data_IF_258992832049
#
_entry.id   IF_258992832049
#
_cell.length_a   1.000
_cell.length_b   1.000
_cell.length_c   1.000
_cell.angle_alpha   90.00
_cell.angle_beta   90.00
_cell.angle_gamma   90.00
#
_symmetry.space_group_name_H-M   'P 1'
#
loop_
_entity.id
_entity.type
_entity.pdbx_description
1 polymer ?
#
# COMPACT_ATOMS: atom_id res chain seq x y z
N UNK A 1 -11.90 -12.77 19.47
CA UNK A 1 -11.21 -11.89 18.63
C UNK A 1 -9.19 -12.63 17.93
N UNK A 2 -9.30 -12.61 16.42
CA UNK A 2 -8.11 -12.99 15.69
C UNK A 2 -6.77 -11.99 16.67
N UNK A 3 -5.85 -12.21 16.63
CA UNK A 3 -4.98 -11.55 16.89
C UNK A 3 -4.80 -10.38 16.15
N UNK A 4 -4.31 -9.47 16.87
CA UNK A 4 -3.48 -8.14 15.70
C UNK A 4 -2.40 -8.11 15.45
N UNK A 5 -2.08 -8.01 14.14
CA UNK A 5 -0.74 -8.23 13.01
C UNK A 5 0.19 -6.85 13.18
N UNK A 6 1.43 -7.11 13.18
CA UNK A 6 2.57 -6.30 13.01
C UNK A 6 3.26 -6.55 11.42
N UNK A 7 3.01 -5.19 11.09
CA UNK A 7 3.14 -5.84 9.59
C UNK A 7 3.98 -4.27 8.91
N UNK A 8 5.68 -4.96 8.21
CA UNK A 8 6.60 -4.06 8.17
C UNK A 8 6.02 -3.70 7.06
N UNK A 9 6.05 -2.33 6.19
CA UNK A 9 6.72 -2.11 5.07
C UNK A 9 7.57 -1.38 4.11
N UNK A 10 7.90 -1.62 2.99
CA UNK A 10 9.25 -1.58 2.09
C UNK A 10 8.60 -0.76 1.14
N UNK A 11 8.99 0.68 1.14
CA UNK A 11 8.95 1.17 -0.58
C UNK A 11 10.01 1.00 -1.28
N UNK A 12 9.67 0.60 -2.22
CA UNK A 12 10.82 -0.58 -3.36
C UNK A 12 10.88 0.68 -4.25
N UNK A 13 11.99 1.56 -4.93
CA UNK A 13 12.60 2.07 -5.60
C UNK A 13 13.84 1.81 -6.71
N UNK A 14 13.44 1.11 -8.19
CA UNK A 14 13.97 0.64 -8.56
C UNK A 14 14.67 -1.32 -8.64
N UNK A 15 14.07 -1.64 -7.71
CA UNK A 15 14.38 -3.15 -7.17
C UNK A 15 14.82 -2.81 -5.69
N UNK A 16 14.68 -1.43 -4.57
CA UNK A 16 15.74 -1.35 -3.96
C UNK A 16 14.94 -0.35 -2.71
N UNK A 17 15.31 -1.25 -1.84
CA UNK A 17 14.35 -0.53 -0.55
C UNK A 17 14.45 0.86 -0.48
N UNK A 18 14.15 1.90 -0.59
CA UNK A 18 14.43 3.23 -0.14
C UNK A 18 14.03 3.80 0.95
N UNK A 19 14.42 4.88 1.33
CA UNK A 19 14.06 5.81 2.66
C UNK A 19 14.10 6.78 2.54
N UNK A 20 12.87 7.71 2.73
CA UNK A 20 12.16 9.29 2.79
C UNK A 20 11.94 9.05 3.82
N UNK A 21 11.96 10.57 4.41
CA UNK A 21 11.59 10.98 5.63
C UNK A 21 10.20 11.69 5.75
N UNK A 22 9.66 11.75 4.55
CA UNK A 22 7.94 12.11 4.00
C UNK A 22 8.18 12.24 2.59
N UNK A 23 6.39 11.76 2.51
CA UNK A 23 6.02 11.99 1.02
C UNK A 23 6.80 13.11 0.13
N UNK A 24 6.58 12.54 -1.07
CA UNK A 24 7.27 13.45 -2.21
C UNK A 24 8.59 13.96 -2.20
N UNK A 25 9.64 13.44 -1.50
CA UNK A 25 11.10 13.33 -1.05
C UNK A 25 11.72 12.34 -1.99
N UNK A 26 10.89 11.54 -2.59
CA UNK A 26 11.56 10.94 -3.68
C UNK A 26 12.30 11.56 -4.82
N UNK A 27 11.00 12.00 -5.88
CA UNK A 27 11.30 12.45 -6.78
C UNK A 27 12.49 13.84 -6.71
N UNK A 28 12.82 14.13 -5.98
CA UNK A 28 13.79 15.48 -5.42
C UNK A 28 15.55 14.85 -4.80
N UNK A 29 15.39 13.22 -5.08
CA UNK A 29 16.41 12.65 -5.33
C UNK A 29 17.47 12.30 -3.75
N UNK A 30 16.41 12.68 -2.55
CA UNK A 30 16.92 12.29 -1.23
C UNK A 30 16.20 11.22 -0.35
N UNK A 31 16.35 10.12 -1.86
CA UNK A 31 15.81 8.83 -1.30
C UNK A 31 17.33 7.97 -1.13
N UNK A 32 17.43 7.53 0.50
CA UNK A 32 18.92 6.77 0.65
C UNK A 32 17.91 5.11 0.38
N UNK A 33 19.00 4.43 -0.22
CA UNK A 33 19.02 3.01 -0.43
C UNK A 33 19.31 2.10 1.03
N UNK A 34 18.20 1.34 1.13
CA UNK A 34 18.11 0.59 2.66
C UNK A 34 18.89 -0.99 2.45
N UNK A 35 18.74 -1.36 1.19
CA UNK A 35 19.25 -2.60 0.57
C UNK A 35 18.11 -3.57 0.06
N UNK A 36 18.26 -4.43 -0.47
CA UNK A 36 17.68 -5.65 -1.21
C UNK A 36 16.50 -5.84 -0.79
N UNK A 37 14.79 -5.75 -1.38
CA UNK A 37 13.72 -6.21 -0.32
C UNK A 37 13.43 -7.50 0.05
N UNK A 38 14.18 -8.10 -0.71
CA UNK A 38 14.14 -9.82 -0.55
C UNK A 38 14.50 -10.04 1.12
N UNK A 39 16.09 -9.64 1.03
CA UNK A 39 16.64 -9.84 2.18
C UNK A 39 16.49 -9.12 3.46
N UNK A 40 15.57 -7.53 2.97
CA UNK A 40 14.67 -7.34 4.63
C UNK A 40 13.49 -7.92 4.49
N UNK A 41 13.17 -8.54 3.78
CA UNK A 41 11.60 -9.44 4.29
C UNK A 41 12.04 -10.55 4.68
N UNK A 42 13.11 -11.10 4.16
CA UNK A 42 13.27 -12.52 5.10
C UNK A 42 13.93 -11.96 6.44
N UNK A 43 14.57 -11.07 7.08
CA UNK A 43 14.61 -10.67 8.17
C UNK A 43 13.55 -10.07 8.86
N UNK A 44 12.75 -9.73 8.67
CA UNK A 44 11.25 -9.78 9.27
C UNK A 44 10.41 -10.76 9.50
N UNK A 45 10.81 -11.86 8.37
CA UNK A 45 9.96 -12.60 8.43
C UNK A 45 10.59 -13.65 9.72
N UNK A 46 11.94 -13.81 9.52
CA UNK A 46 12.88 -14.07 10.77
C UNK A 46 12.28 -13.69 12.36
N UNK A 47 12.15 -12.58 12.63
CA UNK A 47 11.61 -11.23 13.27
C UNK A 47 10.26 -11.65 13.97
N UNK A 48 9.31 -12.60 12.89
CA UNK A 48 8.20 -12.94 13.14
C UNK A 48 6.99 -11.91 12.72
N UNK A 49 7.38 -11.17 11.96
CA UNK A 49 6.11 -9.97 10.85
C UNK A 49 4.89 -11.10 10.42
N UNK A 50 4.03 -10.24 10.59
CA UNK A 50 2.63 -11.49 10.93
C UNK A 50 2.75 -11.33 9.00
N UNK A 51 2.60 -10.42 8.17
CA UNK A 51 2.51 -9.86 7.25
C UNK A 51 3.37 -8.71 6.63
N UNK A 52 4.08 -8.71 5.18
CA UNK A 52 4.65 -8.20 4.43
C UNK A 52 4.18 -7.02 3.60
N UNK A 53 4.61 -5.65 3.33
CA UNK A 53 3.74 -4.91 2.72
C UNK A 53 5.05 -3.87 1.72
N UNK A 54 5.01 -4.02 0.12
CA UNK A 54 6.03 -3.95 -0.69
C UNK A 54 5.03 -2.75 -1.53
N UNK A 55 5.56 -1.49 -0.97
CA UNK A 55 5.00 -0.01 -1.99
C UNK A 55 5.95 -0.01 -3.35
N UNK A 56 5.56 0.02 -4.70
CA UNK A 56 6.32 0.35 -5.75
C UNK A 56 6.48 1.39 -5.94
N UNK A 57 7.26 2.84 -5.87
CA UNK A 57 7.28 4.02 -5.97
C UNK A 57 7.68 4.37 -7.52
N UNK A 58 8.21 3.43 -8.33
CA UNK A 58 8.96 3.70 -8.98
C UNK A 58 7.69 4.01 -10.20
N UNK A 59 8.38 5.64 -10.90
CA UNK A 59 7.40 6.63 -11.64
C UNK A 59 7.62 5.97 -13.11
N UNK A 60 8.41 4.84 -13.72
CA UNK A 60 7.97 4.57 -15.02
C UNK A 60 7.66 3.46 -15.21
N UNK A 61 7.29 2.98 -16.71
CA UNK A 61 6.67 1.79 -17.50
C UNK A 61 7.53 0.94 -17.08
N UNK A 62 8.80 0.56 -16.91
CA UNK A 62 10.40 -0.37 -16.50
C UNK A 62 9.28 -0.81 -15.24
N UNK A 63 9.15 -0.04 -14.30
CA UNK A 63 9.23 -0.75 -12.43
C UNK A 63 8.55 -1.93 -12.92
N UNK A 64 7.28 -1.91 -13.31
CA UNK A 64 6.34 -3.01 -13.34
C UNK A 64 7.53 -4.71 -13.25
N UNK A 65 8.43 -4.81 -13.99
CA UNK A 65 9.08 -6.04 -14.18
C UNK A 65 9.67 -6.13 -13.12
N UNK A 66 10.56 -5.23 -12.61
CA UNK A 66 11.49 -5.31 -11.39
C UNK A 66 10.09 -5.57 -10.04
N UNK A 67 9.35 -4.94 -9.83
CA UNK A 67 8.41 -5.55 -8.92
C UNK A 67 7.50 -6.79 -9.01
N UNK A 68 7.53 -7.57 -9.97
CA UNK A 68 7.72 -9.03 -10.39
C UNK A 68 8.43 -9.77 -10.18
N UNK A 69 9.89 -9.47 -10.05
CA UNK A 69 11.18 -10.13 -9.72
C UNK A 69 11.18 -10.40 -8.33
N UNK A 70 10.49 -9.03 -7.56
CA UNK A 70 11.24 -9.05 -6.48
C UNK A 70 10.07 -9.77 -6.02
N UNK A 71 8.77 -10.38 -5.76
CA UNK A 71 7.35 -10.68 -5.37
C UNK A 71 7.65 -11.89 -5.90
N UNK A 72 8.00 -12.50 -7.14
CA UNK A 72 8.69 -13.81 -6.90
C UNK A 72 9.56 -14.27 -6.08
N UNK A 73 11.07 -13.89 -6.31
CA UNK A 73 12.28 -14.33 -5.38
C UNK A 73 11.97 -14.02 -3.28
N UNK A 74 11.12 -13.28 -3.52
CA UNK A 74 10.18 -13.02 -1.81
C UNK A 74 9.37 -14.39 -1.93
N UNK A 75 8.39 -14.47 -2.92
CA UNK A 75 7.30 -15.49 -2.43
C UNK A 75 7.79 -16.84 -2.32
N UNK A 76 9.12 -17.31 -3.02
CA UNK A 76 9.76 -18.73 -2.85
C UNK A 76 10.67 -18.47 -1.44
N UNK A 77 10.53 -17.48 -0.85
CA UNK A 77 11.39 -17.60 0.76
C UNK A 77 10.76 -17.37 1.57
N UNK A 78 9.70 -16.74 1.52
CA UNK A 78 8.73 -15.69 3.00
C UNK A 78 7.39 -16.68 2.66
N UNK A 79 7.00 -16.71 3.66
CA UNK A 79 5.88 -17.66 4.52
C UNK A 79 4.64 -16.88 5.05
N UNK A 80 4.93 -15.59 5.31
CA UNK A 80 4.29 -14.42 5.30
C UNK A 80 3.65 -14.23 4.40
N UNK A 81 2.12 -13.54 4.48
CA UNK A 81 1.84 -13.26 3.32
C UNK A 81 2.38 -12.24 3.07
N UNK A 82 2.30 -11.92 1.55
CA UNK A 82 3.06 -10.43 1.00
C UNK A 82 1.75 -9.67 0.22
N UNK A 83 1.97 -8.29 0.68
CA UNK A 83 0.65 -7.40 -0.16
C UNK A 83 1.94 -6.52 -1.24
N UNK A 84 1.43 -6.57 -1.96
CA UNK A 84 1.87 -5.64 -3.36
C UNK A 84 1.17 -4.25 -3.83
N UNK A 85 1.29 -3.13 -3.89
CA UNK A 85 1.28 -2.17 -4.28
C UNK A 85 2.00 -1.25 -4.93
N UNK A 86 1.27 -0.10 -5.42
CA UNK A 86 2.02 0.91 -6.66
C UNK A 86 1.59 0.70 -8.10
N UNK A 87 1.17 1.45 -8.67
CA UNK A 87 1.23 1.41 -10.08
C UNK A 87 0.53 0.21 -10.26
N UNK A 88 -0.49 -0.20 -9.78
CA UNK A 88 -1.25 -1.01 -10.39
C UNK A 88 -3.00 -0.15 -10.66
N UNK A 89 -2.81 -0.26 -12.23
CA UNK A 89 -4.18 0.16 -12.84
C UNK A 89 -5.37 -0.23 -13.46
N UNK A 90 -5.15 -1.49 -13.33
CA UNK A 90 -6.42 -2.74 -13.73
C UNK A 90 -6.28 -4.34 -13.31
N UNK A 91 -7.63 -4.95 -13.61
CA UNK A 91 -7.76 -5.97 -12.98
C UNK A 91 -6.30 -7.16 -13.70
N UNK A 92 -5.82 -7.33 -14.60
CA UNK A 92 -4.69 -7.98 -15.46
C UNK A 92 -3.21 -7.30 -14.60
N UNK A 93 -3.12 -6.24 -14.07
CA UNK A 93 -2.10 -5.71 -13.26
C UNK A 93 -2.13 -6.65 -11.72
N UNK A 94 -3.08 -6.89 -11.51
CA UNK A 94 -3.69 -7.49 -10.32
C UNK A 94 -3.31 -8.81 -10.20
N UNK A 95 -3.97 -9.57 -11.45
CA UNK A 95 -3.41 -10.93 -11.62
C UNK A 95 -2.30 -11.44 -11.83
N UNK A 96 -1.72 -10.32 -12.74
CA UNK A 96 0.19 -10.33 -12.67
C UNK A 96 1.00 -10.53 -11.55
N UNK A 97 0.62 -9.44 -10.95
CA UNK A 97 1.18 -9.96 -9.11
C UNK A 97 0.78 -11.19 -8.45
N UNK A 98 -0.73 -11.00 -8.59
CA UNK A 98 -1.25 -12.79 -7.74
C UNK A 98 -0.61 -13.61 -8.07
N UNK A 99 -0.18 -14.09 -9.68
CA UNK A 99 0.50 -15.23 -10.09
C UNK A 99 2.19 -15.25 -9.99
N UNK A 100 2.71 -14.17 -9.52
CA UNK A 100 4.31 -13.83 -9.40
C UNK A 100 4.23 -14.18 -7.63
N UNK A 101 3.42 -14.84 -6.71
CA UNK A 101 2.92 -15.05 -5.62
C UNK A 101 2.79 -14.35 -4.60
N UNK A 102 2.24 -12.89 -4.72
CA UNK A 102 1.35 -12.36 -4.12
C UNK A 102 0.01 -12.26 -3.46
N UNK A 103 0.07 -12.49 -2.20
CA UNK A 103 -1.61 -12.97 -1.43
C UNK A 103 -2.44 -11.71 -1.68
N UNK A 104 -2.06 -10.79 -2.03
CA UNK A 104 -3.17 -9.36 -1.66
C UNK A 104 -2.61 -8.34 -2.51
N UNK A 105 -3.17 -7.54 -2.74
CA UNK A 105 -2.94 -5.98 -3.80
C UNK A 105 -3.36 -4.98 -3.31
N UNK A 106 -2.81 -4.06 -2.93
CA UNK A 106 -2.94 -2.42 -2.61
C UNK A 106 -3.49 -1.96 -3.98
N UNK A 107 -4.85 -0.47 -3.89
CA UNK A 107 -4.80 -0.39 -5.05
C UNK A 107 -5.14 1.48 -3.86
N UNK A 108 -4.87 2.30 -4.55
CA UNK A 108 -5.01 3.51 -3.92
C UNK A 108 -5.61 4.85 -5.24
N UNK A 109 -4.87 5.31 -5.95
CA UNK A 109 -4.92 6.44 -7.04
C UNK A 109 -6.04 5.67 -7.98
N UNK A 110 -5.56 4.68 -8.65
CA UNK A 110 -6.45 4.12 -9.45
C UNK A 110 -7.92 3.73 -9.25
N UNK A 111 -8.57 3.12 -7.53
CA UNK A 111 -8.88 3.11 -6.77
C UNK A 111 -9.76 4.38 -6.98
N UNK A 112 -9.60 5.45 -6.48
CA UNK A 112 -9.93 6.83 -6.52
C UNK A 112 -10.66 6.82 -7.76
N UNK A 113 -9.62 6.89 -8.99
CA UNK A 113 -10.17 7.15 -10.49
C UNK A 113 -10.91 5.88 -10.82
N UNK A 114 -11.27 5.16 -11.17
CA UNK A 114 -12.27 4.06 -10.91
C UNK A 114 -12.78 3.58 -10.26
N UNK A 115 -13.47 3.53 -9.15
CA UNK A 115 -14.05 3.12 -7.82
C UNK A 115 -14.47 1.40 -8.02
N UNK A 116 -14.92 1.50 -9.53
CA UNK A 116 -15.29 -0.01 -10.39
C UNK A 116 -14.38 -0.95 -10.09
N UNK A 117 -12.99 -0.83 -10.39
CA UNK A 117 -11.89 -1.57 -10.18
C UNK A 117 -11.32 -2.48 -8.46
N UNK A 118 -12.02 -2.25 -7.30
CA UNK A 118 -11.96 -2.72 -6.41
C UNK A 118 -13.14 -3.81 -6.47
N UNK A 119 -14.49 -3.64 -6.85
CA UNK A 119 -15.50 -4.93 -7.35
C UNK A 119 -14.90 -5.36 -8.27
N UNK A 120 -14.52 -5.08 -9.27
CA UNK A 120 -13.94 -6.20 -10.33
C UNK A 120 -12.67 -7.57 -10.19
N UNK A 121 -12.07 -6.15 -9.08
CA UNK A 121 -10.95 -6.96 -8.36
C UNK A 121 -11.99 -8.35 -7.51
N UNK A 122 -12.31 -7.75 -6.48
CA UNK A 122 -12.94 -8.69 -5.41
C UNK A 122 -13.73 -10.01 -6.11
N UNK A 123 -15.05 -9.25 -7.12
CA UNK A 123 -15.55 -10.60 -7.70
C UNK A 123 -14.49 -11.57 -8.76
N UNK A 124 -13.27 -11.08 -9.02
CA UNK A 124 -12.48 -12.04 -10.05
C UNK A 124 -11.71 -13.00 -8.48
N UNK A 125 -11.09 -12.19 -7.49
CA UNK A 125 -10.37 -12.84 -6.73
C UNK A 125 -10.38 -12.74 -5.53
N UNK A 126 -11.64 -12.50 -5.08
CA UNK A 126 -12.01 -12.70 -3.52
C UNK A 126 -11.79 -11.14 -2.61
N UNK A 127 -12.80 -11.02 -2.37
CA UNK A 127 -12.20 -9.60 -1.23
C UNK A 127 -11.01 -10.07 -0.52
N UNK A 128 -10.79 -11.09 0.54
CA UNK A 128 -9.62 -10.89 0.80
C UNK A 128 -8.30 -10.58 0.28
N UNK A 129 -8.16 -10.62 -1.21
CA UNK A 129 -7.33 -10.32 -1.95
C UNK A 129 -6.96 -8.86 -2.45
N UNK A 130 -8.20 -7.95 -1.88
CA UNK A 130 -8.06 -6.63 -2.43
C UNK A 130 -8.14 -5.57 -1.36
N UNK A 131 -6.91 -5.18 -1.50
CA UNK A 131 -6.34 -4.18 -0.12
C UNK A 131 -7.04 -2.39 -0.83
N UNK A 132 -7.11 -1.83 0.08
CA UNK A 132 -7.44 0.07 -0.27
C UNK A 132 -6.63 0.62 0.54
N UNK A 133 -5.71 1.51 0.08
CA UNK A 133 -5.01 2.28 0.97
C UNK A 133 -5.70 3.64 0.57
N UNK A 134 -5.41 4.26 1.98
CA UNK A 134 -6.03 5.99 2.11
C UNK A 134 -5.11 6.63 2.41
N UNK A 135 -4.65 7.63 1.84
CA UNK A 135 -3.87 8.38 2.42
C UNK A 135 -5.14 9.50 2.58
N UNK A 136 -5.07 10.09 4.07
CA UNK A 136 -5.45 10.98 4.57
C UNK A 136 -5.26 12.05 5.25
N UNK A 137 -5.44 12.97 5.01
CA UNK A 137 -5.08 14.55 5.26
C UNK A 137 -5.99 15.16 6.47
N UNK A 138 -5.85 15.79 7.63
CA UNK A 138 -6.61 16.60 8.04
C UNK A 138 -6.18 18.33 7.43
N UNK A 139 -8.15 18.27 6.95
CA UNK A 139 -8.10 19.41 6.18
C UNK A 139 -9.35 20.48 7.40
N UNK A 140 -10.09 19.72 8.55
CA UNK A 140 -10.62 20.98 9.37
C UNK A 140 -10.43 19.60 10.74
N UNK A 141 -10.96 20.60 11.59
CA UNK A 141 -11.71 20.07 12.85
C UNK A 141 -12.72 19.03 12.71
N UNK A 142 -11.95 17.50 12.90
CA UNK A 142 -13.09 16.31 12.89
C UNK A 142 -13.13 16.15 11.60
N UNK A 143 -12.50 16.73 10.70
CA UNK A 143 -12.26 16.42 8.98
C UNK A 143 -10.94 15.86 8.12
N UNK A 144 -11.16 14.97 7.68
CA UNK A 144 -9.98 14.53 6.75
C UNK A 144 -10.45 14.66 5.06
N UNK A 145 -9.29 14.91 4.35
CA UNK A 145 -9.70 14.37 2.35
C UNK A 145 -8.77 13.30 2.76
N UNK A 146 -9.26 12.85 1.43
CA UNK A 146 -8.38 11.69 0.52
C UNK A 146 -7.47 12.37 -0.16
N UNK A 147 -6.48 12.13 -0.42
CA UNK A 147 -5.26 12.26 -1.13
C UNK A 147 -4.79 10.78 -2.47
N UNK A 148 -4.23 11.66 -3.00
CA UNK A 148 -3.43 11.08 -4.30
C UNK A 148 -1.86 11.25 -5.08
N UNK A 149 -1.62 10.92 -5.49
CA UNK A 149 -0.30 10.31 -6.11
C UNK A 149 0.94 11.11 -5.19
N UNK A 150 0.73 9.86 -4.14
CA UNK A 150 1.27 9.89 -2.77
C UNK A 150 1.38 11.04 -1.83
N UNK A 151 0.34 11.21 -1.72
CA UNK A 151 0.09 12.70 -1.15
C UNK A 151 -0.38 14.16 -1.41
N UNK A 152 -0.10 13.89 -2.53
CA UNK A 152 0.13 15.74 -3.18
C UNK A 152 -0.89 16.11 -4.16
N UNK A 153 -1.76 15.19 -4.54
CA UNK A 153 -3.24 15.55 -4.70
C UNK A 153 -4.36 15.62 -4.05
N UNK A 154 -4.94 16.57 -3.77
CA UNK A 154 -6.18 16.80 -3.04
C UNK A 154 -7.35 16.12 -4.02
N UNK A 155 -7.92 15.01 -3.56
CA UNK A 155 -9.14 14.96 -4.87
C UNK A 155 -10.47 15.03 -4.36
N UNK A 156 -10.90 15.99 -3.14
CA UNK A 156 -12.07 16.60 -2.74
C UNK A 156 -12.82 15.42 -2.54
N UNK A 157 -12.75 14.49 -2.01
CA UNK A 157 -13.29 13.32 -1.22
C UNK A 157 -12.77 13.31 0.33
N UNK A 158 -13.85 13.21 1.09
CA UNK A 158 -14.11 12.46 2.29
C UNK A 158 -13.33 11.54 2.68
N UNK A 159 -12.26 11.10 3.87
CA UNK A 159 -11.97 9.71 3.94
C UNK A 159 -12.31 8.99 4.83
N UNK A 160 -13.63 9.10 5.52
CA UNK A 160 -14.53 8.51 5.80
C UNK A 160 -15.53 7.91 5.12
N UNK A 161 -16.45 9.03 4.10
CA UNK A 161 -17.03 8.31 3.21
C UNK A 161 -16.38 7.38 2.30
N UNK A 162 -15.41 7.76 1.98
CA UNK A 162 -14.63 7.04 1.31
C UNK A 162 -14.14 5.65 1.52
N UNK A 163 -13.92 5.33 2.65
CA UNK A 163 -13.40 3.82 3.31
C UNK A 163 -15.01 3.23 3.73
N UNK A 164 -16.02 3.95 3.95
CA UNK A 164 -17.65 2.66 3.74
C UNK A 164 -17.37 2.29 2.34
N UNK A 165 -17.50 3.68 1.50
CA UNK A 165 -17.49 3.63 -0.12
C UNK A 165 -16.45 1.88 -0.54
N UNK A 166 -15.52 2.23 -0.23
CA UNK A 166 -14.58 1.03 -0.79
C UNK A 166 -15.05 -0.49 -0.21
N UNK A 167 -15.04 -0.70 1.29
CA UNK A 167 -15.62 -1.55 1.89
C UNK A 167 -17.24 -1.88 1.25
N UNK A 168 -18.25 -1.08 0.67
CA UNK A 168 -19.48 -1.16 0.25
C UNK A 168 -19.45 -1.71 -0.95
N UNK A 169 -17.86 -1.53 -1.87
CA UNK A 169 -17.18 -2.18 -3.62
C UNK A 169 -16.65 -3.57 -3.30
N UNK A 170 -16.48 -3.89 -2.22
CA UNK A 170 -15.77 -5.44 -1.60
C UNK A 170 -14.44 -4.92 -1.20
N UNK A 171 -13.44 -4.00 -1.09
CA UNK A 171 -12.43 -4.22 -0.04
C UNK A 171 -12.58 -4.59 0.78
N UNK A 172 -12.13 -5.82 0.84
CA UNK A 172 -11.17 -6.88 2.39
C UNK A 172 -10.65 -6.36 3.37
N UNK A 173 -9.50 -5.32 3.19
CA UNK A 173 -8.86 -4.32 3.84
C UNK A 173 -8.74 -2.83 3.67
N UNK A 174 -8.32 -2.07 4.41
CA UNK A 174 -8.28 -0.35 4.40
C UNK A 174 -6.90 -0.78 4.95
N UNK A 175 -5.97 0.17 4.69
CA UNK A 175 -4.46 0.64 4.82
C UNK A 175 -4.67 1.86 5.22
N UNK A 176 -4.98 2.47 5.97
CA UNK A 176 -4.88 3.98 6.67
C UNK A 176 -3.70 4.53 6.86
N UNK A 177 -3.32 5.72 5.86
CA UNK A 177 -2.06 6.25 6.24
C UNK A 177 -2.53 7.35 6.73
N UNK A 178 -2.08 8.30 7.81
CA UNK A 178 -2.16 9.78 8.26
C UNK A 178 -1.18 10.42 7.95
N UNK A 179 -1.33 11.04 6.60
CA UNK A 179 -0.25 12.33 6.32
C UNK A 179 0.73 12.89 6.83
N UNK A 180 -1.07 13.49 8.13
CA UNK A 180 0.09 14.46 9.06
C UNK A 180 1.01 13.52 10.13
N UNK A 181 0.40 12.52 10.33
CA UNK A 181 1.97 11.47 11.26
C UNK A 181 2.79 10.90 10.79
N UNK A 182 3.03 10.71 9.19
CA UNK A 182 3.84 10.04 8.69
C UNK A 182 5.25 10.12 8.64
N UNK A 183 6.37 9.59 8.96
CA UNK A 183 7.14 9.74 9.16
C UNK A 183 8.09 10.23 10.22
N UNK A 184 7.25 10.76 11.14
CA UNK A 184 6.64 11.89 12.48
C UNK A 184 7.65 11.29 13.59
N UNK A 185 7.63 10.06 13.89
CA UNK A 185 7.56 8.93 14.82
C UNK A 185 7.43 9.58 15.40
N UNK A 186 6.23 10.40 15.99
CA UNK A 186 5.81 11.26 17.05
C UNK A 186 4.35 9.89 17.63
N UNK A 187 4.08 8.78 16.74
CA UNK A 187 3.05 7.80 17.27
C UNK A 187 1.79 7.79 16.28
N UNK A 188 0.88 6.61 16.09
CA UNK A 188 -0.19 6.74 15.23
C UNK A 188 -1.27 7.84 15.44
N UNK A 189 -1.97 8.29 14.27
CA UNK A 189 -3.07 9.04 14.41
C UNK A 189 -4.28 8.30 14.85
N UNK A 190 -4.43 8.35 16.55
CA UNK A 190 -5.34 7.04 17.29
C UNK A 190 -6.76 7.81 16.84
N UNK A 191 -6.77 9.48 16.40
CA UNK A 191 -8.11 10.07 15.91
C UNK A 191 -8.71 9.79 14.65
N UNK A 192 -8.14 9.76 13.49
CA UNK A 192 -8.69 8.97 12.27
C UNK A 192 -8.86 7.46 12.23
N UNK A 193 -7.81 6.90 12.82
CA UNK A 193 -7.84 5.15 12.88
C UNK A 193 -9.38 5.09 13.97
N UNK A 194 -9.61 5.49 14.51
CA UNK A 194 -10.66 5.38 15.16
C UNK A 194 -12.06 5.68 14.50
N UNK A 195 -12.07 6.75 13.70
CA UNK A 195 -13.14 7.18 12.87
C UNK A 195 -13.39 6.48 11.54
N UNK A 196 -12.55 5.71 11.11
CA UNK A 196 -12.69 4.66 10.07
C UNK A 196 -12.58 3.14 10.55
#
# INVERSE_FOLDING_TARGET
MIAKRVIPCLDVHDGQVTRGVQFGVAEKGGLRNVGDPVELALRYNEQGADEMVFFDITATAHGRGTMVEVIERAADQCFMPLTVGGGIKSVDDMFTMLRAGADKISINSSAIANPELIRQGAEKFGSQCIVVSIDAKKIAPDKWGVFSHGGRKDTGLDAIEWAKRVVALGAGEIVLNSIDADGTKAGFDLVITRRV
#
